data_IF_824173184889
#
_entry.id   IF_824173184889
#
_cell.length_a   1.000
_cell.length_b   1.000
_cell.length_c   1.000
_cell.angle_alpha   90.00
_cell.angle_beta   90.00
_cell.angle_gamma   90.00
#
_symmetry.space_group_name_H-M   'P 1'
#
loop_
_entity.id
_entity.type
_entity.pdbx_description
1 polymer ?
#
# COMPACT_ATOMS: atom_id res chain seq x y z
N UNK A 1 -21.56 9.61 -68.65
CA UNK A 1 -21.24 10.65 -69.66
C UNK A 1 -20.03 11.36 -69.49
N UNK A 2 -18.55 11.29 -70.27
CA UNK A 2 -18.04 12.42 -69.76
C UNK A 2 -17.71 13.55 -70.13
N UNK A 3 -17.51 14.37 -69.08
CA UNK A 3 -17.74 15.96 -69.34
C UNK A 3 -16.27 16.44 -70.06
N UNK A 4 -16.39 16.95 -71.08
CA UNK A 4 -15.48 18.08 -72.12
C UNK A 4 -15.51 18.89 -71.35
N UNK A 5 -13.98 19.47 -71.27
CA UNK A 5 -13.48 20.62 -71.07
C UNK A 5 -12.99 21.43 -72.17
N UNK A 6 -13.06 22.39 -72.22
CA UNK A 6 -13.17 23.39 -73.48
C UNK A 6 -12.41 24.07 -72.97
N UNK A 7 -10.69 25.11 -73.19
CA UNK A 7 -10.32 25.89 -72.83
C UNK A 7 -10.00 27.08 -74.03
N UNK A 8 -10.38 28.15 -73.81
CA UNK A 8 -10.12 29.19 -74.87
C UNK A 8 -8.67 29.65 -75.20
N UNK A 9 -8.15 29.59 -76.44
CA UNK A 9 -7.35 29.99 -76.76
C UNK A 9 -7.17 31.29 -76.94
N UNK A 10 -6.54 32.34 -76.73
CA UNK A 10 -6.36 33.49 -76.76
C UNK A 10 -5.63 34.12 -77.82
N UNK A 11 -4.74 33.38 -78.56
CA UNK A 11 -3.93 33.28 -79.75
C UNK A 11 -4.66 33.02 -80.61
N UNK A 12 -5.22 31.74 -80.79
CA UNK A 12 -6.14 31.31 -82.34
C UNK A 12 -7.64 31.37 -82.03
N UNK A 13 -8.20 32.08 -81.34
CA UNK A 13 -9.83 32.76 -81.04
C UNK A 13 -10.49 31.18 -81.34
N UNK A 14 -10.23 30.38 -80.64
CA UNK A 14 -10.65 28.93 -80.79
C UNK A 14 -10.79 28.47 -79.73
N UNK A 15 -11.95 27.46 -79.40
CA UNK A 15 -11.86 26.18 -78.45
C UNK A 15 -11.50 25.64 -78.53
N UNK A 16 -10.57 25.23 -78.02
CA UNK A 16 -9.71 23.78 -77.84
C UNK A 16 -10.39 22.84 -76.75
N UNK A 17 -10.05 21.56 -77.05
CA UNK A 17 -10.93 20.39 -75.95
C UNK A 17 -9.34 19.63 -75.56
N UNK A 18 -9.45 20.14 -73.90
CA UNK A 18 -8.04 19.57 -73.24
C UNK A 18 -8.72 18.23 -72.75
N UNK A 19 -7.52 17.47 -73.42
CA UNK A 19 -7.38 16.33 -73.17
C UNK A 19 -6.30 16.49 -72.57
N UNK A 20 -6.59 15.71 -71.39
CA UNK A 20 -5.56 15.54 -69.80
C UNK A 20 -4.79 14.71 -70.05
N UNK A 21 -3.66 14.78 -70.26
CA UNK A 21 -2.51 13.31 -70.48
C UNK A 21 -2.75 12.50 -69.16
N UNK A 22 -2.96 11.06 -69.22
CA UNK A 22 -2.72 10.07 -68.26
C UNK A 22 -2.00 10.80 -67.24
N UNK A 23 -0.68 10.81 -67.31
CA UNK A 23 0.11 11.44 -66.33
C UNK A 23 -0.57 12.58 -65.24
N UNK A 24 -1.18 13.36 -65.83
CA UNK A 24 -1.88 14.20 -65.30
C UNK A 24 -3.70 13.89 -64.48
N UNK A 25 -3.78 12.85 -64.87
CA UNK A 25 -4.98 12.50 -64.09
C UNK A 25 -4.52 11.30 -63.23
N UNK A 26 -3.23 11.08 -62.98
CA UNK A 26 -2.64 10.10 -62.26
C UNK A 26 -1.72 10.89 -61.23
N UNK A 27 -1.28 12.06 -61.46
CA UNK A 27 -0.99 12.70 -60.26
C UNK A 27 -1.81 13.94 -60.06
N UNK A 28 -3.61 14.20 -60.16
CA UNK A 28 -4.38 14.18 -59.44
C UNK A 28 -5.19 13.36 -58.32
N UNK A 29 -4.94 12.11 -58.93
CA UNK A 29 -5.61 11.49 -58.37
C UNK A 29 -4.34 10.80 -56.85
N UNK A 30 -3.42 11.11 -57.29
CA UNK A 30 -2.05 10.58 -56.10
C UNK A 30 -2.38 11.90 -54.97
N UNK A 31 -2.63 13.05 -55.28
CA UNK A 31 -2.63 14.25 -54.63
C UNK A 31 -4.01 14.45 -53.91
N UNK A 32 -5.06 13.48 -54.11
CA UNK A 32 -6.02 13.50 -53.27
C UNK A 32 -6.46 12.14 -52.28
N UNK A 33 -5.51 10.99 -52.82
CA UNK A 33 -5.04 9.78 -51.89
C UNK A 33 -4.20 10.50 -50.65
N UNK A 34 -3.75 11.41 -50.94
CA UNK A 34 -2.12 11.91 -50.09
C UNK A 34 -2.87 12.38 -49.27
N UNK A 35 -3.83 13.42 -49.80
CA UNK A 35 -4.42 14.58 -48.89
C UNK A 35 -5.28 13.53 -48.27
N UNK A 36 -6.34 12.76 -48.58
CA UNK A 36 -7.22 11.65 -47.88
C UNK A 36 -6.31 11.03 -46.52
N UNK A 37 -5.02 10.34 -46.59
CA UNK A 37 -4.02 10.03 -46.22
C UNK A 37 -4.02 10.65 -44.90
N UNK A 38 -3.10 11.93 -45.36
CA UNK A 38 -3.14 12.89 -43.77
C UNK A 38 -3.97 13.17 -42.81
N UNK A 39 -5.36 13.68 -44.10
CA UNK A 39 -6.60 13.69 -42.89
C UNK A 39 -7.03 12.75 -42.61
N UNK A 40 -7.14 11.19 -42.78
CA UNK A 40 -7.46 9.72 -41.73
C UNK A 40 -6.28 9.88 -40.86
N UNK A 41 -4.97 10.09 -40.95
CA UNK A 41 -4.04 10.31 -40.34
C UNK A 41 -4.21 11.42 -38.64
N UNK A 42 -4.47 12.53 -39.17
CA UNK A 42 -5.26 13.69 -37.93
C UNK A 42 -5.95 13.22 -37.33
N UNK A 43 -7.33 12.59 -37.70
CA UNK A 43 -8.29 12.29 -37.56
C UNK A 43 -7.97 10.98 -36.07
N UNK A 44 -6.95 10.04 -36.55
CA UNK A 44 -6.55 9.00 -35.88
C UNK A 44 -6.19 9.29 -34.52
N UNK A 45 -5.02 10.31 -34.84
CA UNK A 45 -4.07 11.19 -33.86
C UNK A 45 -5.24 11.52 -32.52
N UNK A 46 -6.04 12.41 -33.34
CA UNK A 46 -7.21 13.62 -32.31
C UNK A 46 -7.89 12.24 -31.66
N UNK A 47 -8.63 11.53 -32.03
CA UNK A 47 -9.30 10.16 -31.81
C UNK A 47 -8.61 9.29 -30.78
N UNK A 48 -7.24 9.18 -31.09
CA UNK A 48 -6.81 8.57 -29.96
C UNK A 48 -6.38 9.03 -28.37
N UNK A 49 -6.23 10.47 -28.90
CA UNK A 49 -5.32 11.28 -27.67
C UNK A 49 -6.70 11.68 -27.07
N UNK A 50 -7.85 11.83 -27.17
CA UNK A 50 -9.19 12.21 -26.53
C UNK A 50 -9.85 11.03 -25.85
N UNK A 51 -9.74 9.96 -27.37
CA UNK A 51 -10.77 8.31 -26.61
C UNK A 51 -9.89 7.71 -25.79
N UNK A 52 -9.63 7.46 -24.12
CA UNK A 52 -9.26 6.54 -23.83
C UNK A 52 -9.42 4.94 -24.01
N UNK A 53 -8.25 4.11 -24.70
CA UNK A 53 -9.36 3.15 -25.34
C UNK A 53 -9.95 2.33 -24.39
N UNK A 54 -10.98 1.75 -24.67
CA UNK A 54 -11.55 0.57 -23.17
C UNK A 54 -11.20 -0.39 -22.53
N UNK A 55 -9.93 -0.60 -23.14
CA UNK A 55 -8.93 -1.29 -22.09
C UNK A 55 -7.98 -0.74 -20.68
N UNK A 56 -7.59 1.10 -21.41
CA UNK A 56 -6.96 1.67 -20.48
C UNK A 56 -8.46 2.02 -19.38
N UNK A 57 -9.62 2.66 -20.15
CA UNK A 57 -10.82 2.54 -18.58
C UNK A 57 -10.79 1.25 -18.33
N UNK A 58 -10.33 0.12 -17.97
CA UNK A 58 -10.65 -1.00 -17.85
C UNK A 58 -9.44 -1.09 -16.21
N UNK A 59 -8.34 -0.70 -17.08
CA UNK A 59 -6.91 -0.92 -16.80
C UNK A 59 -6.82 0.09 -15.56
N UNK A 60 -7.67 1.82 -15.40
CA UNK A 60 -7.15 2.67 -14.72
C UNK A 60 -8.57 2.41 -13.57
N UNK A 61 -9.29 1.74 -13.44
CA UNK A 61 -10.39 1.40 -13.08
C UNK A 61 -10.06 0.47 -11.74
N UNK A 62 -9.09 -0.88 -12.83
CA UNK A 62 -8.38 -1.96 -11.65
C UNK A 62 -7.78 -0.85 -10.71
N UNK A 63 -6.51 -0.08 -11.22
CA UNK A 63 -5.83 0.55 -10.53
C UNK A 63 -6.28 1.30 -9.52
N UNK A 64 -7.50 1.94 -9.78
CA UNK A 64 -8.39 2.93 -8.50
C UNK A 64 -8.62 1.59 -7.54
N UNK A 65 -9.52 0.65 -7.80
CA UNK A 65 -9.81 -0.73 -7.20
C UNK A 65 -8.87 -0.88 -6.11
N UNK A 66 -7.45 -1.40 -6.63
CA UNK A 66 -6.88 -1.74 -5.65
C UNK A 66 -5.96 -0.76 -4.97
N UNK A 67 -5.80 0.54 -5.36
CA UNK A 67 -5.32 1.79 -4.52
C UNK A 67 -6.20 1.96 -3.20
N UNK A 68 -7.38 1.58 -3.52
CA UNK A 68 -8.80 1.75 -2.37
C UNK A 68 -8.24 0.43 -1.27
N UNK A 69 -8.29 -0.71 -1.92
CA UNK A 69 -8.01 -1.91 -1.08
C UNK A 69 -6.50 -1.87 -0.40
N UNK A 70 -5.82 -1.23 -0.86
CA UNK A 70 -4.40 -0.44 0.03
C UNK A 70 -4.83 0.27 1.50
N UNK A 71 -5.37 1.51 0.83
CA UNK A 71 -5.86 2.18 1.98
C UNK A 71 -6.93 2.00 2.88
N UNK A 72 -7.93 0.61 2.87
CA UNK A 72 -8.76 -0.06 3.58
C UNK A 72 -7.67 -0.65 4.61
N UNK A 73 -6.76 -1.62 3.94
CA UNK A 73 -5.81 -2.39 4.83
C UNK A 73 -5.24 -1.82 5.53
N UNK A 74 -4.47 -0.84 5.01
CA UNK A 74 -3.60 0.48 5.97
C UNK A 74 -4.39 1.19 6.99
N UNK A 75 -5.67 1.14 6.82
CA UNK A 75 -7.16 1.09 8.08
C UNK A 75 -7.35 0.15 8.83
N UNK A 76 -7.23 -0.52 8.88
CA UNK A 76 -7.24 -2.00 9.48
C UNK A 76 -6.05 -2.13 10.32
N UNK A 77 -4.87 -2.19 9.54
CA UNK A 77 -3.44 -2.25 10.39
C UNK A 77 -3.52 -1.19 11.75
N UNK A 78 -3.97 0.39 11.17
CA UNK A 78 -3.88 0.98 12.24
C UNK A 78 -5.09 0.65 13.02
N UNK A 79 -5.97 0.47 13.24
CA UNK A 79 -6.69 -0.44 14.31
C UNK A 79 -6.14 -1.72 15.14
N UNK A 80 -5.08 -2.41 14.36
CA UNK A 80 -4.65 -3.73 15.13
C UNK A 80 -3.48 -2.91 15.75
N UNK A 81 -2.77 -1.86 15.06
CA UNK A 81 -1.02 -1.52 15.74
C UNK A 81 -2.38 -0.12 17.60
N UNK A 82 -3.42 0.00 16.68
CA UNK A 82 -3.98 0.28 18.25
C UNK A 82 -4.82 -0.54 19.33
N UNK A 83 -4.77 -1.68 19.41
CA UNK A 83 -5.46 -2.40 20.12
C UNK A 83 -4.08 -3.37 20.42
N UNK A 84 -3.29 -3.44 19.44
CA UNK A 84 -1.61 -4.02 20.26
C UNK A 84 -1.13 -3.32 21.46
N UNK A 85 -1.26 -1.21 21.39
CA UNK A 85 -0.87 -0.67 21.99
C UNK A 85 -1.62 -0.78 23.44
N UNK A 86 -2.81 -0.88 23.12
CA UNK A 86 -3.61 -1.16 24.54
C UNK A 86 -3.18 -2.66 25.40
N UNK A 87 -2.89 -3.34 24.24
CA UNK A 87 -2.29 -4.81 25.04
C UNK A 87 -0.78 -4.77 25.21
N UNK A 88 -0.49 -3.98 24.90
CA UNK A 88 1.39 -3.22 26.14
C UNK A 88 0.87 -2.63 26.93
N UNK A 89 0.27 -1.35 27.33
CA UNK A 89 -0.49 -0.95 28.24
C UNK A 89 -1.37 -1.64 29.13
N UNK A 90 -1.79 -2.65 28.88
CA UNK A 90 -2.27 -3.94 30.17
C UNK A 90 -1.04 -4.34 30.48
N UNK A 91 -0.51 -5.13 29.78
CA UNK A 91 0.79 -6.02 30.06
C UNK A 91 1.73 -5.06 31.18
N UNK A 92 2.27 -3.33 30.79
CA UNK A 92 3.08 -3.24 31.94
C UNK A 92 2.36 -2.25 32.76
N UNK A 93 0.96 -1.67 32.76
CA UNK A 93 0.58 -1.27 34.14
C UNK A 93 -0.27 -2.08 35.12
N UNK A 94 -0.80 -3.46 34.83
CA UNK A 94 -1.42 -4.53 35.21
C UNK A 94 -0.96 -5.76 35.57
N UNK A 95 -0.34 -6.51 34.17
CA UNK A 95 0.27 -7.68 34.83
C UNK A 95 1.59 -7.81 34.97
N UNK A 96 2.52 -6.99 34.59
CA UNK A 96 4.10 -6.70 35.54
C UNK A 96 3.95 -6.36 36.76
N UNK A 97 2.85 -4.90 37.06
CA UNK A 97 3.05 -4.69 38.73
C UNK A 97 2.19 -5.99 39.50
N UNK A 98 1.54 -6.53 39.04
CA UNK A 98 0.53 -7.73 40.12
C UNK A 98 1.64 -8.53 40.23
N UNK A 99 2.51 -8.71 39.30
CA UNK A 99 3.77 -9.55 39.53
C UNK A 99 5.13 -9.19 39.85
N UNK A 100 4.94 -7.91 39.81
CA UNK A 100 6.74 -7.45 40.47
C UNK A 100 7.22 -7.62 39.15
N UNK A 101 7.28 -7.30 38.00
CA UNK A 101 7.87 -7.96 37.13
C UNK A 101 8.13 -6.64 36.44
N UNK A 102 9.75 -6.39 36.04
CA UNK A 102 9.71 -5.12 35.03
C UNK A 102 9.07 -4.97 33.50
N UNK A 103 8.51 -3.87 33.18
CA UNK A 103 7.85 -3.89 31.87
C UNK A 103 9.20 -4.02 30.71
N UNK A 104 8.66 -4.13 29.34
CA UNK A 104 9.49 -4.56 28.38
C UNK A 104 10.00 -3.39 27.98
N UNK A 105 11.18 -2.96 27.19
CA UNK A 105 11.64 -1.38 27.44
C UNK A 105 10.91 -1.14 25.67
N UNK A 106 10.84 -0.07 25.28
CA UNK A 106 10.22 0.60 24.20
C UNK A 106 11.29 -0.24 23.27
N UNK A 107 12.54 0.22 23.54
CA UNK A 107 13.58 0.09 22.42
C UNK A 107 13.98 -1.41 21.80
N UNK A 108 12.96 -2.73 22.43
CA UNK A 108 12.87 -4.01 22.88
C UNK A 108 11.99 -4.11 21.30
N UNK A 109 10.36 -3.29 22.20
CA UNK A 109 9.27 -3.09 20.71
C UNK A 109 9.70 -2.79 19.86
N UNK A 110 10.19 -1.43 19.61
CA UNK A 110 10.10 -0.59 18.60
C UNK A 110 11.45 -0.78 17.72
N UNK A 111 12.15 -1.81 18.02
CA UNK A 111 13.40 -2.20 17.13
C UNK A 111 13.39 -2.49 16.29
N UNK A 112 13.95 -1.91 15.07
CA UNK A 112 13.81 -1.87 13.56
C UNK A 112 14.25 -3.41 12.66
N UNK A 113 14.02 -3.52 11.88
CA UNK A 113 14.83 -4.53 10.88
C UNK A 113 15.91 -3.67 10.54
N UNK A 114 16.97 -4.08 11.27
CA UNK A 114 18.47 -3.42 10.68
C UNK A 114 19.04 -3.95 9.46
N UNK A 115 19.86 -3.29 8.55
CA UNK A 115 20.70 -3.62 8.29
C UNK A 115 20.51 -4.00 6.33
N UNK A 116 19.38 -4.45 5.89
CA UNK A 116 19.06 -5.12 4.60
C UNK A 116 18.26 -4.52 3.67
N UNK A 117 17.88 -3.85 2.83
CA UNK A 117 17.05 -3.78 2.13
C UNK A 117 16.46 -4.95 1.44
N UNK A 118 15.42 -5.38 2.30
CA UNK A 118 14.47 -6.63 2.34
C UNK A 118 13.20 -6.04 0.82
N UNK A 119 12.91 -5.03 0.37
CA UNK A 119 12.44 -4.17 -0.46
C UNK A 119 12.80 -4.13 -1.50
N UNK A 120 13.85 -4.43 -2.21
CA UNK A 120 14.66 -3.87 -3.27
C UNK A 120 13.83 -4.67 -4.49
N UNK A 121 13.39 -5.98 -4.43
CA UNK A 121 12.56 -6.45 -5.86
C UNK A 121 11.37 -5.73 -5.62
N UNK A 122 10.93 -5.34 -4.87
CA UNK A 122 9.37 -4.25 -4.96
C UNK A 122 9.49 -3.14 -5.20
N UNK A 123 10.76 -2.34 -5.22
CA UNK A 123 11.06 -1.11 -6.16
C UNK A 123 10.92 -0.82 -7.43
N UNK A 124 10.55 -2.19 -8.66
CA UNK A 124 10.56 -2.06 -9.74
C UNK A 124 8.63 -1.86 -9.88
N UNK A 125 7.84 -2.10 -9.19
CA UNK A 125 7.04 -1.47 -9.52
C UNK A 125 6.32 -0.57 -9.57
N UNK A 126 5.31 -0.21 -10.69
CA UNK A 126 5.03 1.09 -10.82
C UNK A 126 4.14 1.88 -9.94
N UNK A 127 3.77 1.06 -8.14
CA UNK A 127 3.09 2.07 -7.36
C UNK A 127 3.60 1.08 -6.40
N UNK A 128 5.33 1.10 -6.09
CA UNK A 128 6.67 0.46 -4.93
C UNK A 128 6.07 1.23 -3.96
N UNK A 129 5.91 2.38 -4.09
CA UNK A 129 5.95 3.37 -2.22
C UNK A 129 4.83 2.67 -1.29
N UNK A 130 3.30 2.49 -2.28
CA UNK A 130 2.46 2.25 -1.71
C UNK A 130 2.81 0.18 -1.00
N UNK A 131 2.95 -0.58 -1.96
CA UNK A 131 3.73 -1.57 -1.76
C UNK A 131 4.40 -1.76 -0.54
N UNK A 132 5.43 -1.50 -0.78
CA UNK A 132 6.63 -1.18 0.09
C UNK A 132 6.05 -0.52 1.43
N UNK A 133 5.46 0.48 1.84
CA UNK A 133 4.97 1.27 2.76
C UNK A 133 3.99 0.07 3.56
N UNK A 134 3.19 -0.47 2.80
CA UNK A 134 1.93 -1.41 3.60
C UNK A 134 3.08 -3.21 4.32
N UNK A 135 3.84 -3.29 2.79
CA UNK A 135 4.96 -4.69 3.71
C UNK A 135 5.81 -4.39 4.68
N UNK A 136 6.16 -3.07 4.81
CA UNK A 136 7.18 -2.57 6.22
C UNK A 136 6.12 -2.37 7.38
N UNK A 137 4.93 -1.88 7.14
CA UNK A 137 4.57 -1.59 7.86
C UNK A 137 3.66 -3.22 8.86
N UNK A 138 3.23 -4.18 8.09
CA UNK A 138 2.78 -5.23 8.59
C UNK A 138 4.36 -6.18 8.94
N UNK A 139 5.11 -5.86 8.45
CA UNK A 139 6.46 -6.47 9.44
C UNK A 139 6.57 -6.01 10.69
N UNK A 140 6.62 -4.89 10.66
CA UNK A 140 6.63 -3.93 11.93
C UNK A 140 5.78 -4.67 13.25
N UNK A 141 4.22 -4.09 12.30
CA UNK A 141 3.05 -5.19 13.29
C UNK A 141 3.64 -6.30 13.43
N UNK A 142 4.07 -7.55 12.88
CA UNK A 142 4.18 -8.83 13.64
C UNK A 142 5.04 -8.73 14.05
N UNK A 143 6.41 -8.24 14.08
CA UNK A 143 7.47 -7.85 15.40
C UNK A 143 6.65 -7.81 16.52
N UNK A 144 5.82 -6.43 16.87
CA UNK A 144 5.42 -5.84 17.78
C UNK A 144 4.29 -7.62 18.31
N UNK A 145 3.95 -7.99 17.70
CA UNK A 145 3.19 -9.36 18.08
C UNK A 145 3.83 -10.51 18.75
N UNK A 146 4.95 -10.47 17.65
CA UNK A 146 5.80 -11.62 18.11
C UNK A 146 6.13 -11.66 19.88
N UNK A 147 6.67 -10.07 19.86
CA UNK A 147 7.36 -9.27 21.34
C UNK A 147 6.27 -9.56 22.88
N UNK A 148 5.02 -9.14 21.87
CA UNK A 148 3.82 -9.11 23.33
C UNK A 148 3.12 -10.48 23.42
N UNK A 149 3.52 -11.88 22.14
CA UNK A 149 3.41 -13.07 22.66
C UNK A 149 3.91 -13.23 23.40
N UNK A 150 5.40 -13.13 23.58
CA UNK A 150 6.56 -13.50 24.66
C UNK A 150 6.23 -12.93 25.90
N UNK A 151 5.94 -12.23 25.49
CA UNK A 151 6.06 -11.03 27.03
C UNK A 151 4.83 -11.88 27.60
N UNK A 152 3.75 -12.39 27.17
CA UNK A 152 2.37 -12.73 27.92
C UNK A 152 3.12 -14.46 28.12
N UNK A 153 3.92 -14.95 27.36
CA UNK A 153 4.41 -16.50 28.17
C UNK A 153 5.05 -15.81 29.69
N UNK A 154 5.75 -14.91 29.35
CA UNK A 154 6.25 -14.84 30.62
C UNK A 154 5.17 -14.33 32.28
N UNK A 155 4.22 -13.39 31.39
CA UNK A 155 3.44 -13.55 32.56
C UNK A 155 2.76 -14.54 32.76
N UNK A 156 2.41 -15.36 32.24
CA UNK A 156 1.92 -16.92 32.53
C UNK A 156 2.86 -17.97 33.47
N UNK A 157 4.16 -17.69 33.15
CA UNK A 157 5.22 -18.08 33.95
C UNK A 157 5.22 -17.46 35.71
N UNK A 158 4.83 -16.33 35.30
CA UNK A 158 5.15 -15.49 36.83
C UNK A 158 3.93 -15.55 37.21
N UNK A 159 2.63 -15.82 37.10
CA UNK A 159 1.48 -16.42 37.65
C UNK A 159 1.54 -17.47 38.00
N UNK A 160 2.23 -18.61 37.45
CA UNK A 160 2.10 -19.90 38.37
C UNK A 160 3.50 -19.97 39.50
N UNK A 161 4.19 -19.38 39.24
CA UNK A 161 4.83 -18.93 40.18
C UNK A 161 4.64 -19.04 41.40
N UNK A 162 3.86 -17.54 41.27
CA UNK A 162 2.92 -16.56 42.44
C UNK A 162 1.98 -17.66 43.16
N UNK A 163 1.36 -18.35 42.52
CA UNK A 163 0.58 -19.77 42.73
C UNK A 163 1.16 -20.59 44.06
N UNK A 164 2.06 -21.67 43.66
CA UNK A 164 2.96 -21.77 44.20
C UNK A 164 3.80 -21.50 45.16
N UNK A 165 4.41 -20.15 45.37
CA UNK A 165 4.70 -19.14 45.66
C UNK A 165 3.66 -18.69 47.80
N UNK A 166 2.33 -18.43 46.98
CA UNK A 166 1.08 -18.34 48.16
C UNK A 166 0.99 -19.45 48.19
N UNK A 167 0.83 -20.66 48.00
CA UNK A 167 0.69 -21.78 48.32
C UNK A 167 1.67 -22.41 49.27
N UNK A 168 2.83 -21.93 49.00
CA UNK A 168 4.08 -22.29 50.22
C UNK A 168 3.76 -21.24 51.28
N UNK A 169 3.01 -20.33 51.52
CA UNK A 169 2.84 -19.11 52.34
C UNK A 169 2.36 -19.79 53.99
N UNK A 170 2.52 -19.61 55.03
CA UNK A 170 1.96 -20.82 55.98
C UNK A 170 0.51 -19.89 56.37
N UNK A 171 -0.83 -20.07 56.28
CA UNK A 171 -2.14 -19.06 56.51
C UNK A 171 -2.09 -18.99 57.93
N UNK A 172 -1.22 -19.42 58.99
CA UNK A 172 -1.19 -19.27 60.52
C UNK A 172 0.34 -18.79 61.21
N UNK A 173 0.04 -17.43 61.61
CA UNK A 173 1.15 -16.92 62.10
C UNK A 173 1.76 -17.59 63.11
N UNK A 174 2.74 -17.92 62.83
CA UNK A 174 3.55 -18.94 63.86
C UNK A 174 3.42 -19.32 65.35
N UNK A 175 3.33 -17.46 65.83
CA UNK A 175 2.98 -16.85 67.23
C UNK A 175 2.04 -16.46 67.07
N UNK A 176 1.29 -16.41 68.31
CA UNK A 176 -0.49 -15.80 68.25
C UNK A 176 0.17 -14.55 68.94
N UNK A 177 -0.22 -13.69 68.64
CA UNK A 177 0.19 -12.16 68.77
C UNK A 177 -0.06 -11.62 70.12
N UNK A 178 -1.66 -12.37 70.74
CA UNK A 178 -1.64 -12.33 72.16
C UNK A 178 -1.00 -12.58 73.29
N UNK A 179 0.65 -13.18 72.93
CA UNK A 179 1.02 -13.28 73.98
C UNK A 179 2.59 -12.28 73.51
N UNK A 180 2.74 -12.15 72.43
CA UNK A 180 3.80 -11.05 71.94
C UNK A 180 3.73 -9.65 73.20
N UNK A 181 5.02 -9.66 73.49
CA UNK A 181 5.52 -8.35 74.25
C UNK A 181 5.90 -6.97 73.28
N UNK A 182 6.65 -7.52 72.23
CA UNK A 182 6.85 -7.09 71.79
C UNK A 182 7.64 -7.68 69.93
N UNK A 183 7.18 -6.89 69.15
CA UNK A 183 7.88 -7.58 67.59
C UNK A 183 9.13 -6.70 67.69
N UNK A 184 9.87 -7.57 67.18
CA UNK A 184 11.51 -7.05 67.03
C UNK A 184 11.77 -6.82 65.75
N UNK A 185 10.96 -7.20 64.65
CA UNK A 185 11.66 -6.91 63.62
C UNK A 185 9.82 -6.78 62.55
N UNK A 186 9.31 -5.52 61.80
CA UNK A 186 8.33 -5.42 61.48
C UNK A 186 9.10 -5.90 59.43
N UNK A 187 8.56 -6.27 58.71
CA UNK A 187 8.90 -5.96 57.38
C UNK A 187 8.56 -5.02 56.86
N UNK A 188 9.47 -3.79 56.97
CA UNK A 188 8.92 -1.99 56.32
C UNK A 188 8.74 -2.41 54.67
N UNK A 189 7.28 -2.50 53.88
CA UNK A 189 7.53 -2.23 52.35
C UNK A 189 8.14 -0.87 52.33
#
# INVERSE_FOLDING_TARGET
>A
MSKVKFQFDKRTLTYRKVELNTRQRLLTILGWVAGASVFAFLVIVVFSTFFDSPKEKRLKREIAQLELQYKLLGNRMNRVDQVLAELQEKDDDIYRVIFEAEPIPNSVRDAGFGGVNRYKDLERLDNADIVIGTTKRLDELTKKLVVQSRSFDEVVALAKNKEEMLASIPAIQPVANKKLKRVASGFNY
#
